data_IF_246333868591
#
_entry.id   IF_246333868591
#
_cell.length_a   1.000
_cell.length_b   1.000
_cell.length_c   1.000
_cell.angle_alpha   90.00
_cell.angle_beta   90.00
_cell.angle_gamma   90.00
#
_symmetry.space_group_name_H-M   'P 1'
#
loop_
_entity.id
_entity.type
_entity.pdbx_description
1 polymer ?
#
# COMPACT_ATOMS: atom_id res chain seq x y z
N UNK A 1 -9.07 -42.49 33.38
CA UNK A 1 -8.51 -41.57 34.39
C UNK A 1 -7.32 -42.83 35.66
N UNK A 2 -7.27 -43.74 35.37
CA UNK A 2 -5.92 -44.04 35.91
C UNK A 2 -4.97 -44.28 35.26
N UNK A 3 -4.95 -44.66 33.56
CA UNK A 3 -3.97 -44.66 32.59
C UNK A 3 -3.17 -43.27 32.36
N UNK A 4 -3.99 -42.36 33.67
CA UNK A 4 -3.45 -40.67 33.29
C UNK A 4 -2.27 -40.27 34.41
N UNK A 5 -2.87 -41.32 35.59
CA UNK A 5 -2.00 -41.04 37.22
C UNK A 5 -0.88 -41.99 36.96
N UNK A 6 -1.00 -42.75 36.21
CA UNK A 6 0.61 -44.31 35.95
C UNK A 6 1.57 -43.22 34.94
N UNK A 7 0.93 -42.67 34.05
CA UNK A 7 2.37 -41.80 33.35
C UNK A 7 3.01 -40.34 33.94
N UNK A 8 1.72 -39.73 35.17
CA UNK A 8 2.71 -38.69 35.76
C UNK A 8 3.66 -39.10 36.99
N UNK A 9 3.57 -40.73 37.57
CA UNK A 9 4.08 -41.36 38.03
C UNK A 9 5.64 -41.92 37.35
N UNK A 10 5.26 -42.04 36.52
CA UNK A 10 6.43 -42.57 35.74
C UNK A 10 7.01 -41.33 34.83
N UNK A 11 6.56 -39.98 34.71
CA UNK A 11 7.63 -38.76 34.76
C UNK A 11 8.42 -38.36 35.74
N UNK A 12 8.02 -38.33 37.16
CA UNK A 12 8.29 -38.49 38.15
C UNK A 12 9.35 -38.99 38.74
N UNK A 13 9.48 -40.33 38.41
CA UNK A 13 10.46 -40.85 38.50
C UNK A 13 11.26 -40.97 38.00
N UNK A 14 11.69 -40.99 36.97
CA UNK A 14 12.69 -40.65 35.80
C UNK A 14 13.40 -39.00 36.27
N UNK A 15 12.52 -38.30 36.28
CA UNK A 15 13.40 -37.11 36.51
C UNK A 15 13.94 -37.03 37.86
N UNK A 16 13.90 -38.21 39.35
CA UNK A 16 14.61 -38.50 40.71
C UNK A 16 15.85 -39.33 40.21
N UNK A 17 15.94 -39.76 38.98
CA UNK A 17 16.75 -40.62 38.52
C UNK A 17 17.99 -39.81 37.32
N UNK A 18 17.82 -39.03 37.61
CA UNK A 18 18.48 -38.00 36.96
C UNK A 18 19.98 -37.76 37.73
N UNK A 19 21.14 -37.83 37.50
CA UNK A 19 22.48 -37.22 37.89
C UNK A 19 22.49 -36.16 38.44
N UNK A 20 23.27 -35.46 39.67
CA UNK A 20 23.34 -34.19 39.79
C UNK A 20 23.54 -32.83 38.02
N UNK A 21 24.46 -33.53 37.41
CA UNK A 21 24.95 -33.03 36.16
C UNK A 21 23.99 -32.91 34.74
N UNK A 22 22.95 -34.21 34.87
CA UNK A 22 22.39 -34.50 33.62
C UNK A 22 20.84 -33.02 34.19
N UNK A 23 20.78 -33.30 35.13
CA UNK A 23 19.86 -32.45 35.70
C UNK A 23 20.26 -30.85 35.53
N UNK A 24 21.27 -30.92 35.87
CA UNK A 24 22.04 -29.37 35.24
C UNK A 24 21.77 -28.62 33.67
N UNK A 25 22.29 -29.87 32.97
CA UNK A 25 21.95 -29.87 31.27
C UNK A 25 21.07 -29.47 30.95
N UNK A 26 20.00 -30.44 31.41
CA UNK A 26 18.25 -30.52 30.82
C UNK A 26 17.90 -28.57 31.37
N UNK A 27 18.13 -28.76 32.84
CA UNK A 27 17.76 -27.37 33.28
C UNK A 27 18.21 -25.81 32.70
N UNK A 28 19.79 -26.17 32.23
CA UNK A 28 20.19 -24.96 31.07
C UNK A 28 19.60 -25.31 29.61
N UNK A 29 19.17 -26.21 28.98
CA UNK A 29 18.83 -26.52 28.16
C UNK A 29 17.16 -26.38 27.85
N UNK A 30 16.63 -26.08 29.10
CA UNK A 30 15.37 -25.68 29.39
C UNK A 30 15.57 -24.17 29.18
N UNK A 31 16.16 -23.35 30.15
CA UNK A 31 16.53 -22.19 30.58
C UNK A 31 16.77 -21.51 28.81
N UNK A 32 17.99 -22.36 27.81
CA UNK A 32 17.68 -21.52 26.66
C UNK A 32 16.90 -21.57 25.83
N UNK A 33 16.15 -22.52 25.71
CA UNK A 33 14.78 -22.57 25.01
C UNK A 33 13.65 -21.76 24.85
N UNK A 34 13.43 -21.47 26.72
CA UNK A 34 12.63 -20.70 26.84
C UNK A 34 13.20 -19.56 26.89
N UNK A 35 14.39 -18.45 26.83
CA UNK A 35 14.88 -17.46 26.36
C UNK A 35 14.71 -17.37 24.93
N UNK A 36 15.25 -18.25 24.70
CA UNK A 36 15.30 -17.77 23.06
C UNK A 36 13.32 -17.93 22.05
N UNK A 37 12.55 -18.82 22.97
CA UNK A 37 11.28 -18.52 22.96
C UNK A 37 10.51 -17.24 23.29
N UNK A 38 11.57 -16.44 24.01
CA UNK A 38 10.50 -15.25 24.60
C UNK A 38 11.81 -14.04 23.29
N UNK A 39 12.93 -14.24 22.80
CA UNK A 39 13.58 -13.41 22.50
C UNK A 39 12.88 -13.27 21.07
N UNK A 40 12.42 -14.80 20.40
CA UNK A 40 11.32 -14.63 19.18
C UNK A 40 10.06 -14.11 19.39
N UNK A 41 9.33 -14.11 20.36
CA UNK A 41 8.48 -13.56 20.91
C UNK A 41 8.09 -11.54 20.62
N UNK A 42 9.08 -11.29 21.34
CA UNK A 42 9.46 -9.93 21.75
C UNK A 42 9.82 -9.40 20.41
N UNK A 43 10.58 -9.95 19.55
CA UNK A 43 10.88 -9.77 18.43
C UNK A 43 9.75 -9.24 17.17
N UNK A 44 8.69 -10.33 17.56
CA UNK A 44 7.38 -10.60 16.79
C UNK A 44 6.45 -9.73 17.14
N UNK A 45 6.40 -9.46 18.26
CA UNK A 45 5.58 -8.13 18.94
C UNK A 45 6.37 -6.99 19.30
N UNK A 46 7.58 -6.77 18.50
CA UNK A 46 8.07 -4.75 18.53
C UNK A 46 7.21 -4.09 18.68
N UNK A 47 7.43 -3.00 19.48
CA UNK A 47 6.49 -1.75 19.06
C UNK A 47 7.31 -1.08 18.24
N UNK A 48 8.45 -1.55 18.05
CA UNK A 48 9.23 -0.44 16.83
C UNK A 48 8.52 -1.18 15.74
N UNK A 49 8.46 -2.04 15.26
CA UNK A 49 8.39 -2.58 14.20
C UNK A 49 6.62 -2.15 13.44
N UNK A 50 5.58 -2.38 15.07
CA UNK A 50 4.26 -1.82 14.82
C UNK A 50 4.61 -0.12 14.22
N UNK A 51 5.51 0.61 14.99
CA UNK A 51 5.65 1.61 14.64
C UNK A 51 6.12 2.37 13.42
N UNK A 52 6.90 1.09 12.95
CA UNK A 52 7.83 1.69 11.64
C UNK A 52 6.87 1.10 10.52
N UNK A 53 5.91 0.39 10.43
CA UNK A 53 4.95 0.19 10.07
C UNK A 53 3.82 1.07 9.34
N UNK A 54 3.50 1.20 10.98
CA UNK A 54 2.63 2.80 10.73
C UNK A 54 3.25 3.96 10.30
N UNK A 55 4.84 4.28 10.39
CA UNK A 55 5.34 5.24 9.45
C UNK A 55 5.72 4.76 8.17
N UNK A 56 5.85 4.04 7.76
CA UNK A 56 5.82 3.14 6.38
C UNK A 56 4.18 3.64 5.53
N UNK A 57 3.49 3.49 6.38
CA UNK A 57 1.59 3.18 6.18
C UNK A 57 1.48 5.00 6.19
N UNK A 58 1.92 5.80 6.86
CA UNK A 58 1.82 7.02 6.91
C UNK A 58 2.49 7.92 5.60
N UNK A 59 3.49 7.53 5.35
CA UNK A 59 4.67 8.05 4.13
C UNK A 59 3.90 7.34 2.93
N UNK A 60 3.13 6.63 2.84
CA UNK A 60 2.55 6.25 1.62
C UNK A 60 1.06 6.86 1.14
N UNK A 61 0.45 7.38 2.37
CA UNK A 61 -0.17 8.40 1.88
C UNK A 61 -0.16 9.71 1.90
N UNK A 62 0.30 10.91 0.99
CA UNK A 62 0.16 12.07 1.37
C UNK A 62 -0.47 12.73 2.02
N UNK A 63 -0.03 12.89 3.95
CA UNK A 63 -1.59 13.84 4.44
C UNK A 63 -2.00 15.02 3.92
N UNK A 64 -1.44 15.50 2.56
CA UNK A 64 -1.87 16.94 2.38
C UNK A 64 -2.84 16.51 0.95
N UNK A 65 -2.83 15.44 0.08
CA UNK A 65 -3.79 14.69 -0.67
C UNK A 65 -4.83 14.45 0.32
N UNK A 66 -5.33 13.67 1.08
CA UNK A 66 -6.25 13.56 2.09
C UNK A 66 -6.65 14.46 2.69
N UNK A 67 -6.06 15.46 3.06
CA UNK A 67 -7.12 17.15 3.40
C UNK A 67 -7.31 17.74 2.48
N UNK A 68 -6.90 17.78 1.32
CA UNK A 68 -7.39 18.14 0.00
C UNK A 68 -8.32 17.87 -0.53
N UNK A 69 -8.81 16.48 -0.30
CA UNK A 69 -9.65 15.83 -1.17
C UNK A 69 -10.99 15.41 -0.20
N UNK A 70 -10.82 15.54 1.14
CA UNK A 70 -12.09 15.91 1.87
C UNK A 70 -12.46 17.41 1.57
N UNK A 71 -11.22 18.11 1.48
CA UNK A 71 -12.31 19.51 1.62
C UNK A 71 -12.58 19.41 0.26
N UNK A 72 -12.45 19.05 -0.76
CA UNK A 72 -13.14 19.32 -2.30
C UNK A 72 -14.49 18.33 -2.11
N UNK A 73 -14.50 17.46 -1.70
CA UNK A 73 -15.63 16.96 -1.08
C UNK A 73 -16.99 17.73 -0.44
N UNK A 74 -16.05 18.32 0.61
CA UNK A 74 -17.01 19.40 1.60
C UNK A 74 -17.46 20.33 0.81
N UNK A 75 -16.66 20.85 -0.36
CA UNK A 75 -17.59 21.86 -1.41
C UNK A 75 -18.83 21.48 -2.25
N UNK A 76 -18.42 20.36 -2.38
CA UNK A 76 -19.59 18.97 -3.05
C UNK A 76 -20.77 19.13 -2.51
N UNK A 77 -20.74 18.87 -1.08
CA UNK A 77 -21.86 18.12 -0.41
C UNK A 77 -22.92 19.45 -0.90
N UNK A 78 -22.89 20.88 -0.79
CA UNK A 78 -24.13 21.53 -0.43
C UNK A 78 -24.57 21.31 -1.83
N UNK A 79 -23.98 21.51 -3.28
CA UNK A 79 -23.90 22.23 -4.33
C UNK A 79 -24.63 21.04 -5.43
N UNK A 80 -23.82 19.59 -5.25
CA UNK A 80 -23.75 18.57 -5.55
C UNK A 80 -23.87 17.38 -4.68
N UNK A 81 -24.57 16.97 -3.99
CA UNK A 81 -24.38 16.06 -3.33
C UNK A 81 -24.41 14.46 -3.65
N UNK A 82 -24.90 14.30 -4.61
CA UNK A 82 -24.33 13.08 -5.77
C UNK A 82 -23.33 12.83 -5.90
N UNK A 83 -22.38 13.89 -6.55
CA UNK A 83 -21.29 13.92 -6.57
C UNK A 83 -20.54 13.74 -5.89
N UNK A 84 -20.70 14.23 -4.28
CA UNK A 84 -19.73 14.32 -3.27
C UNK A 84 -19.75 12.55 -2.55
N UNK A 85 -20.93 12.10 -2.71
CA UNK A 85 -21.29 10.37 -2.11
C UNK A 85 -20.33 9.90 -3.21
N UNK A 86 -20.32 10.02 -4.57
CA UNK A 86 -19.28 8.98 -5.51
C UNK A 86 -18.02 9.07 -5.25
N UNK A 87 -17.70 10.45 -4.65
CA UNK A 87 -15.97 10.85 -4.60
C UNK A 87 -15.42 10.38 -3.16
N UNK A 88 -16.55 9.78 -2.20
CA UNK A 88 -16.39 9.44 -0.89
C UNK A 88 -16.15 8.36 -1.19
N UNK A 89 -16.55 7.52 -1.71
CA UNK A 89 -16.51 5.65 -2.35
C UNK A 89 -15.64 5.44 -2.99
N UNK A 90 -14.75 6.72 -3.98
CA UNK A 90 -13.84 6.46 -4.91
C UNK A 90 -12.45 6.53 -4.07
N UNK A 91 -13.05 7.90 -2.92
CA UNK A 91 -11.74 7.80 -1.86
C UNK A 91 -11.64 6.85 -0.83
N UNK A 92 -12.72 6.05 -0.45
CA UNK A 92 -12.61 5.03 -0.17
C UNK A 92 -11.78 3.62 -0.51
N UNK A 93 -12.10 3.79 -1.71
CA UNK A 93 -11.67 2.20 -2.42
C UNK A 93 -10.29 2.67 -2.93
N UNK A 94 -9.47 3.97 -3.38
CA UNK A 94 -8.49 4.50 -3.38
C UNK A 94 -7.48 4.22 -1.82
N UNK A 95 -7.68 4.57 -0.64
CA UNK A 95 -7.54 4.16 -0.03
C UNK A 95 -7.47 2.97 0.88
N UNK A 96 -8.23 2.11 0.45
CA UNK A 96 -8.08 0.71 0.70
C UNK A 96 -7.00 -0.01 0.03
N UNK A 97 -7.10 0.68 -1.54
CA UNK A 97 -6.19 0.08 -2.47
C UNK A 97 -4.32 0.21 -2.27
N UNK A 98 -4.32 1.82 -1.72
CA UNK A 98 -2.98 2.41 -1.12
C UNK A 98 -2.77 2.15 0.51
N UNK A 99 -3.88 1.02 1.08
CA UNK A 99 -3.36 0.03 1.82
C UNK A 99 -3.04 -1.39 1.88
N UNK A 100 -2.76 -1.20 0.45
CA UNK A 100 -2.02 -2.69 0.63
C UNK A 100 -0.68 -2.96 0.18
N UNK A 101 -0.08 -4.10 0.26
CA UNK A 101 1.35 -4.22 -0.05
C UNK A 101 1.64 -4.05 -1.08
N UNK A 102 2.38 -3.27 -1.21
CA UNK A 102 3.32 -2.72 -2.48
C UNK A 102 4.03 -3.98 -3.19
N UNK A 103 3.88 -5.02 -2.61
CA UNK A 103 4.44 -6.03 -3.20
C UNK A 103 3.61 -7.39 -3.81
N UNK A 104 2.53 -7.01 -3.37
CA UNK A 104 0.71 -7.72 -4.05
C UNK A 104 1.45 -7.48 -5.83
N UNK A 105 0.73 -8.56 -6.24
CA UNK A 105 0.38 -8.50 -7.62
C UNK A 105 -0.90 -8.23 -7.92
N UNK A 106 -1.12 -7.58 -8.99
CA UNK A 106 -2.19 -6.74 -9.25
C UNK A 106 -2.40 -6.67 -11.16
N UNK A 107 -3.36 -6.92 -11.63
CA UNK A 107 -3.36 -6.12 -13.23
C UNK A 107 -3.45 -4.52 -13.72
N UNK A 108 -2.54 -4.73 -14.72
CA UNK A 108 -2.67 -3.59 -15.05
C UNK A 108 -3.85 -2.56 -15.45
N UNK A 109 -5.01 -3.51 -15.94
CA UNK A 109 -6.24 -3.02 -16.08
C UNK A 109 -6.76 -2.05 -14.50
N UNK A 110 -6.39 -2.79 -13.80
CA UNK A 110 -7.21 -2.29 -12.24
C UNK A 110 -5.75 -1.50 -11.27
N UNK A 111 -4.61 -1.03 -12.18
CA UNK A 111 -3.61 0.19 -12.62
C UNK A 111 -4.73 1.23 -12.73
N UNK A 112 -4.91 1.25 -13.85
CA UNK A 112 -5.52 2.34 -14.88
C UNK A 112 -6.34 2.78 -14.03
N UNK A 113 -7.42 1.32 -13.75
CA UNK A 113 -8.93 1.71 -13.03
C UNK A 113 -8.36 3.23 -11.68
N UNK A 114 -7.39 2.34 -10.98
CA UNK A 114 -6.72 3.39 -9.58
C UNK A 114 -6.82 4.38 -9.75
N UNK A 115 -5.57 4.66 -10.99
CA UNK A 115 -5.12 5.94 -11.45
C UNK A 115 -6.21 6.83 -12.05
N UNK A 116 -7.25 6.38 -13.06
CA UNK A 116 -8.51 7.17 -12.92
C UNK A 116 -9.30 7.51 -12.11
N UNK A 117 -9.54 7.03 -11.15
CA UNK A 117 -10.27 7.48 -9.81
C UNK A 117 -9.25 8.42 -8.75
N UNK A 118 -8.16 8.47 -8.44
CA UNK A 118 -6.87 9.24 -8.03
C UNK A 118 -6.83 11.03 -8.90
N UNK A 119 -7.02 10.63 -10.37
CA UNK A 119 -7.14 11.98 -11.03
C UNK A 119 -8.57 12.24 -10.93
N UNK A 120 -9.65 12.03 -11.06
CA UNK A 120 -10.97 12.16 -10.98
C UNK A 120 -11.08 12.66 -9.69
N UNK A 121 -10.74 12.46 -8.24
CA UNK A 121 -10.11 13.53 -6.99
C UNK A 121 -9.57 14.53 -7.25
N UNK A 122 -8.48 14.32 -7.90
CA UNK A 122 -7.98 15.38 -7.94
C UNK A 122 -8.70 16.79 -9.35
N UNK A 123 -8.78 16.15 -10.18
CA UNK A 123 -10.11 17.01 -10.83
C UNK A 123 -10.97 18.00 -10.26
N UNK A 124 -11.58 17.40 -9.33
CA UNK A 124 -12.27 18.23 -8.44
C UNK A 124 -11.55 19.44 -7.21
N UNK A 125 -10.19 19.27 -6.84
CA UNK A 125 -9.22 20.19 -6.30
C UNK A 125 -9.22 21.25 -7.17
N UNK A 126 -8.58 20.85 -8.18
CA UNK A 126 -7.86 21.79 -9.41
C UNK A 126 -8.47 22.34 -10.76
N UNK A 127 -9.84 21.36 -10.70
CA UNK A 127 -10.64 22.52 -11.42
C UNK A 127 -10.25 22.38 -13.15
N UNK A 128 -10.57 23.40 -13.65
CA UNK A 128 -10.25 23.19 -15.07
C UNK A 128 -8.64 23.14 -15.10
N UNK A 129 -7.47 23.20 -14.06
CA UNK A 129 -6.25 23.55 -13.95
C UNK A 129 -5.74 21.96 -14.82
N UNK A 130 -6.49 20.93 -14.50
CA UNK A 130 -6.15 19.68 -14.74
C UNK A 130 -7.00 19.16 -15.74
N UNK A 131 -5.97 18.74 -16.87
CA UNK A 131 -6.71 18.06 -17.68
C UNK A 131 -5.76 16.33 -18.12
N UNK A 132 -6.71 15.97 -18.06
CA UNK A 132 -6.04 14.79 -18.17
C UNK A 132 -6.60 13.62 -19.60
N UNK A 133 -5.69 13.21 -20.40
CA UNK A 133 -6.18 12.00 -21.38
C UNK A 133 -5.60 10.83 -21.53
N UNK A 134 -6.14 9.98 -21.09
CA UNK A 134 -6.15 8.28 -21.44
C UNK A 134 -5.63 7.80 -22.84
N UNK A 135 -5.05 7.61 -23.72
CA UNK A 135 -4.72 7.02 -24.61
C UNK A 135 -4.42 5.37 -24.36
N UNK A 136 -5.30 4.71 -24.50
CA UNK A 136 -5.39 2.98 -24.88
C UNK A 136 -5.64 2.49 -26.07
N UNK A 137 -5.67 2.82 -26.95
CA UNK A 137 -5.92 2.37 -28.17
C UNK A 137 -5.01 1.40 -28.99
N UNK A 138 -3.50 1.23 -28.19
CA UNK A 138 -2.64 0.72 -28.57
C UNK A 138 -2.53 -0.55 -28.08
N UNK A 139 -3.56 -0.74 -27.18
CA UNK A 139 -3.58 -2.28 -26.12
C UNK A 139 -4.84 -2.93 -25.87
N UNK A 140 -5.45 -4.15 -26.11
CA UNK A 140 -6.26 -4.55 -25.78
C UNK A 140 -7.22 -4.60 -24.60
N UNK A 141 -8.30 -4.90 -24.40
CA UNK A 141 -8.63 -4.63 -22.81
C UNK A 141 -8.86 -6.10 -22.02
N UNK A 142 -8.45 -7.21 -23.13
CA UNK A 142 -8.30 -8.70 -22.95
C UNK A 142 -6.67 -8.18 -21.95
N UNK A 143 -5.64 -7.54 -22.83
CA UNK A 143 -4.22 -7.73 -22.49
C UNK A 143 -3.80 -6.62 -21.14
N UNK A 144 -4.91 -5.50 -21.01
CA UNK A 144 -5.08 -4.69 -19.79
C UNK A 144 -5.63 -5.73 -18.46
N UNK A 145 -6.17 -6.52 -18.51
CA UNK A 145 -7.03 -7.19 -17.63
C UNK A 145 -6.06 -8.40 -17.26
N UNK A 146 -5.04 -9.34 -18.35
CA UNK A 146 -4.50 -10.00 -18.35
C UNK A 146 -2.55 -10.14 -17.63
N UNK A 147 -2.53 -8.85 -17.79
CA UNK A 147 -0.98 -8.15 -18.03
C UNK A 147 -0.90 -7.91 -16.33
N UNK A 148 0.19 -8.65 -15.56
CA UNK A 148 0.16 -8.49 -13.92
C UNK A 148 1.54 -7.23 -14.07
N UNK A 149 1.23 -6.69 -13.37
CA UNK A 149 1.92 -5.70 -12.89
C UNK A 149 2.16 -5.57 -11.01
N UNK A 150 3.24 -5.45 -10.66
CA UNK A 150 3.19 -4.49 -9.05
C UNK A 150 2.18 -3.64 -8.98
N UNK A 151 1.71 -4.23 -7.26
CA UNK A 151 0.75 -2.83 -6.77
C UNK A 151 1.20 -1.68 -6.87
N UNK A 152 0.17 -0.36 -6.95
CA UNK A 152 0.63 0.87 -6.91
C UNK A 152 1.87 1.61 -8.01
N UNK A 153 1.97 0.75 -9.02
CA UNK A 153 3.49 1.14 -9.99
C UNK A 153 3.09 2.70 -10.55
N UNK A 154 1.61 2.86 -11.20
CA UNK A 154 1.10 4.17 -11.80
C UNK A 154 0.98 5.42 -10.33
N UNK A 155 0.78 4.87 -9.75
CA UNK A 155 0.15 6.01 -8.83
C UNK A 155 1.09 6.76 -8.02
N UNK A 156 2.53 6.28 -7.61
CA UNK A 156 4.09 8.00 -8.07
C UNK A 156 4.32 8.56 -8.97
N UNK A 157 3.55 7.84 -10.20
CA UNK A 157 4.21 8.58 -11.30
C UNK A 157 3.20 9.42 -11.58
N UNK A 158 1.75 9.42 -11.53
CA UNK A 158 0.72 10.36 -11.51
C UNK A 158 0.98 11.37 -10.45
N UNK A 159 1.08 10.77 -8.95
CA UNK A 159 1.19 12.39 -7.96
C UNK A 159 2.03 13.04 -8.56
N UNK A 160 3.66 12.52 -8.67
CA UNK A 160 4.53 13.39 -9.04
C UNK A 160 4.36 14.19 -10.66
N UNK A 161 3.09 13.44 -11.34
CA UNK A 161 2.57 14.90 -12.77
C UNK A 161 1.87 15.41 -12.38
N UNK A 162 0.90 15.18 -11.13
CA UNK A 162 -0.14 15.88 -10.69
C UNK A 162 1.10 17.36 -9.91
N UNK A 163 1.78 17.04 -9.10
CA UNK A 163 2.74 17.72 -7.73
C UNK A 163 2.98 18.93 -8.40
N UNK A 164 4.02 18.35 -9.75
CA UNK A 164 5.34 18.96 -10.14
C UNK A 164 4.81 19.57 -11.77
N UNK A 165 3.74 19.38 -12.03
CA UNK A 165 3.01 19.50 -13.81
C UNK A 165 2.06 20.46 -13.24
N UNK A 166 1.27 20.30 -12.49
CA UNK A 166 0.02 20.90 -12.31
C UNK A 166 -0.17 21.88 -11.23
N UNK A 167 0.06 21.00 -10.04
CA UNK A 167 -0.25 22.13 -8.66
C UNK A 167 0.73 23.54 -9.04
N UNK A 168 1.78 23.73 -9.38
CA UNK A 168 2.79 24.83 -9.63
C UNK A 168 2.17 25.38 -10.80
N UNK A 169 1.31 24.83 -11.75
CA UNK A 169 0.79 26.33 -12.92
C UNK A 169 -0.03 26.90 -12.65
N UNK A 170 -0.44 28.10 -12.67
CA UNK A 170 -1.49 28.80 -12.45
C UNK A 170 -2.71 28.21 -13.99
N UNK A 171 -1.80 27.90 -15.21
CA UNK A 171 -2.46 27.45 -16.72
C UNK A 171 -2.82 26.29 -16.09
N UNK A 172 -3.54 25.93 -17.06
CA UNK A 172 -4.34 24.48 -17.66
C UNK A 172 -3.04 23.61 -18.02
N UNK A 173 -2.79 22.57 -17.50
CA UNK A 173 -2.03 21.62 -17.78
C UNK A 173 -2.29 20.33 -17.94
N UNK A 174 -1.85 20.09 -18.84
CA UNK A 174 -2.03 18.44 -19.68
C UNK A 174 -1.23 17.26 -19.29
N UNK A 175 -2.07 16.23 -18.50
CA UNK A 175 -1.40 15.35 -18.17
C UNK A 175 -2.09 14.17 -19.50
N UNK A 176 -0.71 13.65 -20.25
CA UNK A 176 -1.15 12.42 -21.30
C UNK A 176 -0.30 11.21 -20.72
N UNK A 177 -1.21 10.29 -20.58
CA UNK A 177 -0.82 8.70 -19.91
C UNK A 177 -1.34 7.72 -21.57
N UNK A 178 -0.46 7.20 -22.35
CA UNK A 178 -0.33 6.26 -23.31
C UNK A 178 0.15 5.14 -22.59
N UNK A 179 -0.81 4.08 -22.87
CA UNK A 179 -0.29 2.42 -22.66
C UNK A 179 -0.52 1.95 -24.02
N UNK A 180 0.58 1.62 -24.31
CA UNK A 180 0.58 0.59 -25.87
C UNK A 180 1.11 -0.93 -25.38
N UNK A 181 1.12 -1.67 -26.36
CA UNK A 181 1.70 -2.74 -26.83
C UNK A 181 2.59 -2.63 -27.94
N UNK A 182 4.10 -3.13 -27.49
CA UNK A 182 4.92 -2.87 -28.42
C UNK A 182 5.85 -4.51 -28.19
N UNK A 183 5.37 -5.26 -29.46
CA UNK A 183 6.12 -7.04 -29.49
C UNK A 183 5.39 -7.59 -28.28
N UNK A 184 6.68 -7.41 -27.37
CA UNK A 184 6.33 -8.37 -26.09
C UNK A 184 6.10 -7.86 -24.77
N UNK A 185 6.27 -6.45 -25.21
CA UNK A 185 6.40 -5.48 -24.00
C UNK A 185 5.07 -4.84 -23.60
N UNK A 186 4.78 -4.03 -22.92
CA UNK A 186 3.84 -3.08 -22.69
C UNK A 186 4.71 -1.71 -22.49
N UNK A 187 4.41 -0.83 -22.99
CA UNK A 187 5.11 0.71 -22.96
C UNK A 187 3.94 1.08 -22.35
N UNK A 188 4.41 2.25 -21.01
CA UNK A 188 3.59 3.12 -20.85
C UNK A 188 4.58 4.65 -20.73
N UNK A 189 3.67 5.13 -21.35
CA UNK A 189 4.55 6.76 -21.15
C UNK A 189 3.65 7.48 -20.84
N UNK A 190 4.07 8.43 -20.27
CA UNK A 190 3.58 9.46 -19.44
C UNK A 190 4.13 11.27 -19.41
N UNK A 191 3.09 11.88 -20.10
CA UNK A 191 3.50 13.26 -20.11
C UNK A 191 2.98 14.44 -19.59
N UNK A 192 3.66 15.18 -18.98
CA UNK A 192 3.11 16.21 -17.90
C UNK A 192 3.87 17.93 -18.18
N UNK A 193 3.49 18.78 -18.14
CA UNK A 193 3.81 20.26 -18.43
C UNK A 193 5.35 19.83 -17.33
N UNK A 194 5.98 20.73 -17.56
CA UNK A 194 7.18 20.79 -16.82
C UNK A 194 7.93 22.55 -16.45
N UNK A 195 7.38 23.01 -15.26
CA UNK A 195 7.96 24.47 -14.73
C UNK A 195 9.08 24.28 -14.57
N UNK A 196 10.61 24.66 -15.12
CA UNK A 196 11.19 25.19 -15.03
C UNK A 196 11.59 26.54 -14.02
N UNK A 197 11.57 25.96 -12.91
CA UNK A 197 11.85 27.00 -11.69
C UNK A 197 12.73 27.38 -11.54
N UNK A 198 13.59 27.86 -13.01
CA UNK A 198 15.39 28.10 -12.93
C UNK A 198 15.14 29.87 -12.19
N UNK A 199 15.16 29.92 -11.12
CA UNK A 199 15.07 31.52 -10.59
C UNK A 199 16.93 31.32 -10.07
N UNK A 200 17.40 32.07 -11.42
CA UNK A 200 18.59 32.70 -11.08
C UNK A 200 18.26 34.02 -10.42
#
# INVERSE_FOLDING_TARGET
IIHYLLNDDLMLTNLSRLSAPEGFVCAALFGISLQHYFELRTRAFSPALAEARLQALQARIRPHFLFNSLNAVLSLIRTEPLRAESTLEDMADLFRVLMRDARDITTLGNEVRIGMQYLSIEKIRLGERLQVQWDTDGISGDTLQRAKTPALLLQPLLENAVHYGVEPSPETALIMITISRVRDRIEIVMTNPYLSLIHI
#
